data_IF_241892907441
#
_entry.id   IF_241892907441
#
_cell.length_a   1.000
_cell.length_b   1.000
_cell.length_c   1.000
_cell.angle_alpha   90.00
_cell.angle_beta   90.00
_cell.angle_gamma   90.00
#
_symmetry.space_group_name_H-M   'P 1'
#
loop_
_entity.id
_entity.type
_entity.pdbx_description
1 polymer ?
#
# COMPACT_ATOMS: atom_id res chain seq x y z
N UNK A 1 0.37 9.08 -5.04
CA UNK A 1 1.46 8.85 -6.00
C UNK A 1 2.86 9.54 -5.55
N UNK A 2 2.68 10.97 -4.72
CA UNK A 2 3.97 11.25 -4.20
C UNK A 2 4.59 10.67 -3.02
N UNK A 3 3.78 10.03 -2.44
CA UNK A 3 4.22 9.19 -1.26
C UNK A 3 5.58 7.89 -1.56
N UNK A 4 4.75 7.02 -2.85
CA UNK A 4 5.45 6.14 -3.65
C UNK A 4 7.08 6.93 -4.50
N UNK A 5 7.14 8.15 -4.72
CA UNK A 5 7.63 8.40 -5.77
C UNK A 5 9.05 9.16 -4.40
N UNK A 6 8.02 9.80 -3.28
CA UNK A 6 9.31 10.33 -2.26
C UNK A 6 10.37 8.80 -1.64
N UNK A 7 9.07 7.44 -1.63
CA UNK A 7 9.77 6.22 -0.99
C UNK A 7 10.81 6.12 -1.80
N UNK A 8 10.61 5.74 -3.18
CA UNK A 8 11.60 5.36 -3.81
C UNK A 8 12.82 6.11 -4.14
N UNK A 9 12.79 7.83 -4.19
CA UNK A 9 13.63 8.15 -4.39
C UNK A 9 14.65 8.19 -3.13
N UNK A 10 14.11 8.19 -2.35
CA UNK A 10 15.02 7.77 -0.91
C UNK A 10 15.79 6.63 -1.17
N UNK A 11 15.00 5.21 -1.22
CA UNK A 11 15.73 4.04 -1.64
C UNK A 11 17.13 4.25 -2.91
N UNK A 12 16.48 4.80 -3.79
CA UNK A 12 17.50 5.36 -4.86
C UNK A 12 18.78 6.05 -4.52
N UNK A 13 18.73 6.71 -3.53
CA UNK A 13 19.64 7.78 -3.02
C UNK A 13 20.40 7.04 -2.08
N UNK A 14 20.26 6.26 -0.98
CA UNK A 14 20.69 5.22 -0.42
C UNK A 14 21.41 4.74 -1.20
N UNK A 15 20.92 3.86 -2.14
CA UNK A 15 21.32 3.02 -3.30
C UNK A 15 22.71 3.55 -3.61
N UNK A 16 22.62 4.89 -3.86
CA UNK A 16 23.59 5.52 -4.80
C UNK A 16 24.53 5.83 -4.20
N UNK A 17 24.27 6.48 -2.66
CA UNK A 17 25.70 6.70 -1.19
C UNK A 17 25.73 5.73 -1.03
N UNK A 18 25.52 4.25 -1.08
CA UNK A 18 26.11 2.79 -0.48
C UNK A 18 27.12 2.62 -1.96
N UNK A 19 26.64 2.75 -3.07
CA UNK A 19 27.40 2.48 -4.49
C UNK A 19 28.40 2.98 -4.67
N UNK A 20 28.42 4.76 -4.18
CA UNK A 20 29.46 5.51 -4.55
C UNK A 20 30.69 5.56 -3.45
N UNK A 21 30.22 5.08 -2.12
CA UNK A 21 30.74 4.79 -0.91
C UNK A 21 31.79 3.40 -1.29
N UNK A 22 30.89 2.31 -2.26
CA UNK A 22 31.95 1.16 -2.32
C UNK A 22 32.83 1.56 -3.82
N UNK A 23 32.46 1.50 -4.47
CA UNK A 23 33.25 2.48 -5.40
C UNK A 23 34.94 3.60 -4.97
N UNK A 24 34.73 3.91 -3.99
CA UNK A 24 35.39 5.06 -3.34
C UNK A 24 36.35 4.16 -2.45
N UNK A 25 36.05 3.16 -2.21
CA UNK A 25 36.82 2.26 -1.77
C UNK A 25 37.16 0.83 -2.11
N UNK A 26 37.08 0.71 -3.39
CA UNK A 26 37.78 -0.10 -4.37
C UNK A 26 38.75 0.00 -5.23
N UNK A 27 39.87 1.38 -5.16
CA UNK A 27 40.23 1.38 -6.51
C UNK A 27 41.90 2.75 -5.68
N UNK A 28 42.81 1.72 -6.03
CA UNK A 28 44.21 2.02 -5.85
C UNK A 28 45.27 1.41 -5.19
N UNK A 29 45.74 0.32 -5.82
CA UNK A 29 47.38 -0.27 -4.89
C UNK A 29 48.15 1.19 -5.07
N UNK A 30 48.67 1.65 -3.89
CA UNK A 30 50.03 2.35 -3.71
C UNK A 30 49.59 2.58 -2.29
N UNK A 31 50.59 1.89 -1.52
CA UNK A 31 50.96 2.23 -0.32
C UNK A 31 51.87 3.54 -0.45
N UNK A 32 51.93 4.51 1.08
CA UNK A 32 52.62 4.66 1.72
C UNK A 32 52.32 4.68 3.25
N UNK A 33 53.52 4.25 4.35
CA UNK A 33 53.59 4.61 5.11
C UNK A 33 52.63 5.76 6.32
N UNK A 34 52.19 5.09 7.57
CA UNK A 34 51.61 6.26 8.50
C UNK A 34 50.60 5.18 9.10
N UNK A 35 50.95 4.47 10.40
CA UNK A 35 50.58 3.80 11.34
C UNK A 35 49.65 4.65 12.58
N UNK A 36 48.42 4.77 12.27
CA UNK A 36 47.58 4.88 12.93
C UNK A 36 45.57 4.90 12.47
N UNK A 37 45.39 5.40 11.24
CA UNK A 37 44.54 5.04 10.83
C UNK A 37 43.55 4.02 11.35
N UNK A 38 43.80 3.03 11.94
CA UNK A 38 43.28 1.79 11.54
C UNK A 38 41.64 1.56 12.96
N UNK A 39 41.25 2.04 13.69
CA UNK A 39 40.65 1.92 14.51
C UNK A 39 39.07 3.03 14.74
N UNK A 40 40.11 4.14 15.19
CA UNK A 40 38.76 5.36 15.42
C UNK A 40 38.08 5.56 14.27
N UNK A 41 38.75 6.10 12.91
CA UNK A 41 38.56 6.49 12.00
C UNK A 41 37.24 5.89 11.42
N UNK A 42 36.96 4.21 11.12
CA UNK A 42 36.56 3.04 10.84
C UNK A 42 35.29 3.05 12.29
N UNK A 43 35.64 3.26 13.56
CA UNK A 43 34.57 3.25 14.39
C UNK A 43 33.73 4.45 13.86
N UNK A 44 33.94 5.44 13.60
CA UNK A 44 33.29 7.19 13.47
C UNK A 44 32.92 7.15 12.26
N UNK A 45 33.40 6.18 11.29
CA UNK A 45 31.83 5.22 10.18
C UNK A 45 31.00 4.73 10.21
N UNK A 46 31.51 3.72 10.90
CA UNK A 46 30.73 2.69 11.44
C UNK A 46 29.65 2.99 12.08
N UNK A 47 29.56 4.12 13.21
CA UNK A 47 28.65 5.10 13.95
C UNK A 47 27.91 6.06 13.46
N UNK A 48 28.70 6.65 12.21
CA UNK A 48 27.77 7.82 11.36
C UNK A 48 26.98 6.77 10.09
N UNK A 49 27.32 5.41 9.42
CA UNK A 49 26.40 4.35 9.07
C UNK A 49 25.42 4.45 9.81
N UNK A 50 25.43 3.53 11.18
CA UNK A 50 23.76 3.15 11.89
C UNK A 50 23.44 4.46 11.99
N UNK A 51 23.72 5.30 12.54
CA UNK A 51 22.93 6.99 13.00
C UNK A 51 21.98 6.89 11.54
N UNK A 52 22.69 6.90 10.11
CA UNK A 52 22.30 7.36 8.92
C UNK A 52 21.09 6.11 8.38
N UNK A 53 21.20 4.96 8.75
CA UNK A 53 20.22 3.71 8.88
C UNK A 53 19.18 3.72 9.43
N UNK A 54 19.48 4.23 11.04
CA UNK A 54 18.50 4.11 11.94
C UNK A 54 17.79 5.74 11.73
N UNK A 55 18.26 6.67 11.41
CA UNK A 55 17.39 7.72 10.88
C UNK A 55 16.57 7.38 9.34
N UNK A 56 17.08 6.89 8.50
CA UNK A 56 15.92 6.52 7.25
C UNK A 56 15.00 5.72 7.87
N UNK A 57 15.55 4.37 8.63
CA UNK A 57 15.13 3.29 8.79
C UNK A 57 13.79 3.72 10.07
N UNK A 58 14.15 4.97 10.61
CA UNK A 58 12.70 5.23 11.54
C UNK A 58 11.90 6.18 11.28
N UNK A 59 12.93 7.14 10.75
CA UNK A 59 12.86 8.34 10.41
C UNK A 59 11.55 9.27 9.29
N UNK A 60 11.83 8.10 8.16
CA UNK A 60 11.28 7.67 6.87
C UNK A 60 9.98 7.27 6.90
N UNK A 61 9.81 6.17 7.66
CA UNK A 61 8.26 5.53 8.65
C UNK A 61 7.32 7.05 8.69
N UNK A 62 7.99 7.39 10.14
CA UNK A 62 7.50 8.03 10.62
C UNK A 62 6.97 9.14 9.70
N UNK A 63 7.84 9.92 9.16
CA UNK A 63 7.04 10.90 7.99
C UNK A 63 5.91 10.53 7.16
N UNK A 64 6.07 9.06 6.43
CA UNK A 64 4.98 8.90 6.09
C UNK A 64 3.87 8.70 6.76
N UNK A 65 3.76 7.90 8.07
CA UNK A 65 2.77 8.16 8.88
C UNK A 65 2.18 9.20 9.07
N UNK A 66 2.86 10.40 9.81
CA UNK A 66 2.54 11.90 9.65
C UNK A 66 1.37 12.13 8.45
N UNK A 67 2.18 12.28 6.93
CA UNK A 67 1.69 12.58 6.19
C UNK A 67 0.72 11.88 5.42
N UNK A 68 0.23 10.98 5.65
CA UNK A 68 -1.11 10.21 5.47
C UNK A 68 -2.42 10.46 6.28
N UNK A 69 -1.97 10.91 7.40
CA UNK A 69 -3.28 10.87 8.36
C UNK A 69 -4.55 11.49 7.65
N UNK A 70 -4.36 11.79 7.02
CA UNK A 70 -5.77 12.84 6.65
C UNK A 70 -6.19 13.17 5.38
N UNK A 71 -5.37 12.78 4.41
CA UNK A 71 -5.93 12.86 2.64
C UNK A 71 -5.88 12.04 2.03
N UNK A 72 -6.12 10.66 2.30
CA UNK A 72 -5.75 9.73 0.86
C UNK A 72 -6.51 8.54 0.90
N UNK A 73 -7.58 8.71 2.20
CA UNK A 73 -8.53 7.64 2.71
C UNK A 73 -10.31 7.85 2.18
N UNK A 74 -9.98 9.86 2.50
CA UNK A 74 -11.23 10.54 1.71
C UNK A 74 -11.66 10.69 0.26
N UNK A 75 -10.56 10.49 -0.40
CA UNK A 75 -10.63 10.60 -2.28
C UNK A 75 -10.82 9.76 -2.83
N UNK A 76 -11.73 9.46 -3.05
CA UNK A 76 -12.00 8.27 -4.18
C UNK A 76 -11.34 8.24 -5.60
N UNK A 77 -11.50 7.05 -6.16
CA UNK A 77 -11.29 7.11 -7.38
C UNK A 77 -12.47 8.06 -8.42
N UNK A 78 -12.04 8.76 -9.21
CA UNK A 78 -12.78 9.72 -9.79
C UNK A 78 -13.43 10.60 -9.45
N UNK A 79 -12.36 11.42 -8.27
CA UNK A 79 -13.56 12.30 -7.52
C UNK A 79 -13.94 12.71 -6.90
N UNK A 80 -14.56 11.35 -6.26
CA UNK A 80 -15.67 11.14 -5.33
C UNK A 80 -15.40 11.31 -3.81
N UNK A 81 -15.65 11.97 -3.08
CA UNK A 81 -15.52 11.80 -1.62
C UNK A 81 -16.04 10.51 -1.10
N UNK A 82 -15.46 9.94 -0.21
CA UNK A 82 -15.90 8.93 0.32
C UNK A 82 -15.95 9.18 1.74
N UNK A 83 -17.13 8.99 2.64
CA UNK A 83 -17.07 9.15 3.99
C UNK A 83 -16.19 8.30 4.60
N UNK A 84 -15.99 7.99 5.83
CA UNK A 84 -15.15 7.59 7.32
C UNK A 84 -15.73 5.85 6.55
N UNK A 85 -16.52 5.72 6.32
CA UNK A 85 -17.46 4.32 6.28
C UNK A 85 -16.91 3.12 5.17
N UNK A 86 -17.23 4.70 4.14
CA UNK A 86 -17.14 4.07 2.85
C UNK A 86 -15.32 3.85 2.40
N UNK A 87 -14.54 4.92 2.80
CA UNK A 87 -13.06 4.26 2.90
C UNK A 87 -12.75 2.81 3.67
N UNK A 88 -13.04 2.79 4.72
CA UNK A 88 -13.57 1.46 5.49
C UNK A 88 -13.74 0.37 4.44
N UNK A 89 -15.40 0.56 4.09
CA UNK A 89 -15.60 -0.23 3.07
C UNK A 89 -14.93 -0.72 1.82
N UNK A 90 -14.32 0.54 1.22
CA UNK A 90 -13.18 -0.17 0.30
C UNK A 90 -12.30 -0.32 0.66
N UNK A 91 -11.83 -0.89 1.47
CA UNK A 91 -10.45 -1.61 1.90
C UNK A 91 -10.59 -2.61 2.59
N UNK A 92 -11.92 -3.18 3.12
CA UNK A 92 -12.95 -4.40 3.51
C UNK A 92 -12.86 -4.93 1.66
N UNK A 93 -13.06 -4.30 0.85
CA UNK A 93 -13.86 -5.05 -0.47
C UNK A 93 -12.47 -5.19 -0.79
N UNK A 94 -11.25 -4.93 -0.95
CA UNK A 94 -10.00 -5.13 -2.02
C UNK A 94 -9.68 -6.01 -0.94
N UNK A 95 -9.84 -6.24 0.31
CA UNK A 95 -9.09 -7.58 0.86
C UNK A 95 -10.58 -8.90 0.73
N UNK A 96 -11.53 -8.80 0.99
CA UNK A 96 -12.83 -9.69 0.94
C UNK A 96 -13.09 -10.05 -0.20
N UNK A 97 -13.11 -9.20 -1.32
CA UNK A 97 -14.14 -9.29 -2.25
C UNK A 97 -12.72 -8.82 -3.63
N UNK A 98 -11.88 -8.29 -3.76
CA UNK A 98 -10.93 -8.05 -4.41
C UNK A 98 -10.22 -9.25 -5.80
N UNK A 99 -9.75 -10.38 -4.80
CA UNK A 99 -9.26 -11.34 -5.61
C UNK A 99 -10.41 -12.17 -6.49
N UNK A 100 -11.89 -11.98 -6.18
CA UNK A 100 -12.88 -12.36 -7.26
C UNK A 100 -13.58 -11.64 -8.03
N UNK A 101 -14.01 -10.30 -7.97
CA UNK A 101 -14.52 -9.36 -8.41
C UNK A 101 -13.30 -8.41 -9.11
N UNK A 102 -13.76 -7.61 -10.24
CA UNK A 102 -13.19 -6.35 -10.73
C UNK A 102 -14.11 -5.44 -10.14
N UNK A 103 -13.35 -4.87 -9.56
CA UNK A 103 -13.82 -3.23 -9.33
C UNK A 103 -12.70 -1.75 -9.13
N UNK A 104 -12.63 -1.10 -10.28
CA UNK A 104 -11.65 -0.32 -10.63
C UNK A 104 -11.40 0.90 -9.05
N UNK A 105 -12.24 1.16 -8.60
CA UNK A 105 -12.44 1.94 -7.17
C UNK A 105 -11.34 1.22 -6.39
N UNK A 106 -11.80 -0.07 -5.86
CA UNK A 106 -10.33 -0.40 -5.00
C UNK A 106 -9.45 -1.26 -5.69
N UNK A 107 -9.28 -0.60 -7.23
CA UNK A 107 -8.03 -1.81 -7.56
C UNK A 107 -7.61 -2.71 -7.54
N UNK A 108 -9.41 -3.60 -8.17
CA UNK A 108 -9.09 -4.95 -7.82
C UNK A 108 -9.88 -5.54 -9.47
N UNK A 109 -9.02 -6.39 -9.70
CA UNK A 109 -9.29 -6.87 -11.08
C UNK A 109 -9.25 -8.33 -11.30
N UNK A 110 -10.17 -8.91 -10.21
CA UNK A 110 -10.82 -10.13 -9.74
C UNK A 110 -11.06 -11.13 -10.87
N UNK A 111 -11.21 -11.79 -11.60
CA UNK A 111 -11.75 -12.34 -12.76
C UNK A 111 -13.03 -13.96 -12.91
N UNK A 112 -12.70 -14.05 -11.22
CA UNK A 112 -13.97 -15.22 -10.98
C UNK A 112 -15.49 -15.28 -10.91
N UNK A 113 -15.32 -13.50 -10.08
CA UNK A 113 -16.90 -13.22 -10.76
C UNK A 113 -16.97 -11.90 -11.31
N UNK A 114 -18.38 -11.38 -11.80
CA UNK A 114 -18.78 -10.22 -12.62
C UNK A 114 -17.41 -9.11 -12.46
N UNK A 115 -17.29 -8.25 -13.51
CA UNK A 115 -17.03 -6.94 -13.27
C UNK A 115 -17.98 -6.23 -12.64
N UNK A 116 -17.83 -5.63 -11.37
CA UNK A 116 -18.77 -4.67 -10.67
C UNK A 116 -18.86 -3.24 -11.67
N UNK A 117 -18.15 -2.78 -12.29
CA UNK A 117 -18.30 -1.21 -12.96
C UNK A 117 -18.90 -1.68 -14.19
N UNK A 118 -19.19 -2.63 -15.01
CA UNK A 118 -19.91 -3.17 -15.70
C UNK A 118 -21.08 -3.79 -15.28
N UNK A 119 -21.25 -4.24 -14.29
CA UNK A 119 -22.75 -4.97 -13.62
C UNK A 119 -23.51 -3.58 -12.77
N UNK A 120 -22.65 -2.74 -12.39
CA UNK A 120 -23.34 -1.65 -11.71
C UNK A 120 -24.43 -1.42 -11.07
N UNK A 121 -24.36 -3.05 -10.32
CA UNK A 121 -25.29 -3.40 -9.35
C UNK A 121 -26.13 -2.51 -8.25
N UNK A 122 -27.26 -2.41 -7.77
CA UNK A 122 -27.91 -1.80 -6.70
C UNK A 122 -27.24 -2.45 -5.12
N UNK A 123 -27.48 -1.51 -4.32
CA UNK A 123 -26.59 -2.05 -3.20
C UNK A 123 -27.78 -2.93 -2.33
N UNK A 124 -28.66 -3.23 -2.47
CA UNK A 124 -30.11 -4.52 -2.32
C UNK A 124 -29.49 -5.97 -3.03
N UNK A 125 -29.05 -5.66 -4.13
CA UNK A 125 -28.19 -6.81 -4.77
C UNK A 125 -26.98 -7.36 -4.10
N UNK A 126 -26.10 -6.36 -4.18
CA UNK A 126 -24.76 -6.63 -3.67
C UNK A 126 -24.91 -7.07 -2.51
N UNK A 127 -25.56 -6.52 -1.01
CA UNK A 127 -26.06 -6.86 0.06
C UNK A 127 -26.87 -8.25 0.10
N UNK A 128 -27.51 -8.84 -0.61
CA UNK A 128 -28.08 -10.03 -0.85
C UNK A 128 -27.32 -11.03 -1.59
N UNK A 129 -26.15 -11.07 -2.36
CA UNK A 129 -25.29 -11.66 -2.82
C UNK A 129 -24.19 -11.92 -1.64
N UNK A 130 -24.31 -10.82 -1.19
CA UNK A 130 -22.88 -11.36 0.04
C UNK A 130 -23.20 -12.33 1.00
N UNK A 131 -24.89 -12.18 1.39
CA UNK A 131 -25.69 -12.88 2.63
C UNK A 131 -26.08 -14.34 2.03
N UNK A 132 -26.39 -14.60 0.94
CA UNK A 132 -26.64 -15.97 0.34
C UNK A 132 -25.18 -16.81 -0.52
N UNK A 133 -24.44 -15.87 -1.12
CA UNK A 133 -23.83 -16.33 -2.05
C UNK A 133 -24.16 -16.40 -3.80
N UNK A 134 -23.24 -16.79 -4.53
CA UNK A 134 -24.10 -18.08 -5.30
C UNK A 134 -24.98 -18.95 -5.39
N UNK A 135 -25.31 -19.51 -5.92
CA UNK A 135 -26.26 -21.09 -5.83
C UNK A 135 -27.04 -21.13 -4.43
N UNK A 136 -27.04 -20.27 -3.58
CA UNK A 136 -27.19 -20.07 -1.75
C UNK A 136 -26.59 -20.62 -1.38
N UNK A 137 -25.10 -20.52 -1.65
CA UNK A 137 -23.51 -20.46 -1.01
C UNK A 137 -22.95 -21.70 -1.53
N UNK A 138 -23.28 -22.39 -2.67
CA UNK A 138 -23.32 -23.87 -3.38
C UNK A 138 -22.15 -23.40 -4.70
N UNK A 139 -22.38 -21.98 -4.99
CA UNK A 139 -21.72 -21.69 -5.84
C UNK A 139 -20.37 -20.88 -5.73
N UNK A 140 -19.50 -20.31 -6.65
CA UNK A 140 -18.23 -20.11 -5.90
C UNK A 140 -18.31 -18.86 -5.80
N UNK A 141 -19.24 -18.08 -5.43
CA UNK A 141 -19.10 -16.87 -4.22
C UNK A 141 -19.90 -17.89 -3.35
N UNK A 142 -19.05 -18.04 -1.85
CA UNK A 142 -19.61 -18.49 -0.52
C UNK A 142 -20.12 -17.05 0.01
N UNK A 143 -21.62 -17.48 0.88
CA UNK A 143 -22.43 -16.78 1.63
C UNK A 143 -21.69 -16.20 3.32
N UNK A 144 -21.94 -15.44 3.22
CA UNK A 144 -22.04 -14.32 4.10
C UNK A 144 -20.07 -14.45 4.69
N UNK A 145 -19.49 -13.91 3.48
CA UNK A 145 -18.12 -13.21 3.62
C UNK A 145 -18.23 -12.39 4.51
N UNK A 146 -18.54 -11.17 4.72
CA UNK A 146 -18.96 -10.51 5.93
C UNK A 146 -20.17 -10.37 6.35
N UNK A 147 -20.63 -9.87 7.26
CA UNK A 147 -22.02 -9.50 8.09
C UNK A 147 -22.21 -8.33 8.28
N UNK A 148 -23.16 -8.22 9.05
CA UNK A 148 -23.86 -6.75 9.45
C UNK A 148 -23.77 -5.61 9.68
N UNK A 149 -23.72 -4.71 9.76
CA UNK A 149 -23.55 -3.21 9.10
C UNK A 149 -22.16 -3.38 7.64
N UNK A 150 -20.71 -3.62 8.50
CA UNK A 150 -19.59 -4.55 7.32
C UNK A 150 -20.12 -4.25 5.89
N UNK A 151 -21.28 -5.02 5.84
CA UNK A 151 -21.82 -5.79 4.58
C UNK A 151 -22.73 -5.12 3.91
N UNK A 152 -23.59 -3.76 4.77
CA UNK A 152 -24.10 -2.94 4.01
C UNK A 152 -23.52 -1.71 4.13
N UNK A 153 -22.30 -1.59 4.78
CA UNK A 153 -21.04 -0.15 4.06
C UNK A 153 -20.79 -0.84 3.22
N UNK A 154 -20.14 -2.13 2.73
CA UNK A 154 -19.58 -2.75 1.42
C UNK A 154 -20.35 -2.78 0.45
N UNK A 155 -22.19 -2.92 0.48
CA UNK A 155 -23.00 -2.84 -0.56
C UNK A 155 -23.21 -1.39 -1.31
N UNK A 156 -23.44 -0.16 0.22
CA UNK A 156 -23.45 0.90 -0.34
C UNK A 156 -21.87 1.52 -0.70
N UNK A 157 -21.33 0.99 -0.81
CA UNK A 157 -19.95 1.76 -1.45
C UNK A 157 -19.81 1.34 -2.67
N UNK A 158 -19.85 0.08 -2.69
CA UNK A 158 -20.35 -0.78 -4.42
C UNK A 158 -20.81 0.00 -5.06
N UNK A 159 -22.34 0.52 -5.01
CA UNK A 159 -23.12 1.02 -5.53
C UNK A 159 -22.76 2.56 -5.91
N UNK A 160 -21.94 3.16 -4.84
CA UNK A 160 -21.33 4.35 -5.00
C UNK A 160 -20.71 4.68 -6.03
N UNK A 161 -19.78 3.50 -6.53
CA UNK A 161 -18.49 3.89 -6.90
C UNK A 161 -18.37 2.81 -8.37
N UNK A 162 -19.49 1.77 -8.48
CA UNK A 162 -19.41 0.88 -9.49
C UNK A 162 -19.30 1.82 -10.82
N UNK A 163 -18.49 1.81 -11.78
CA UNK A 163 -18.67 2.27 -13.33
C UNK A 163 -17.74 3.75 -13.29
N UNK A 164 -16.81 4.39 -12.02
CA UNK A 164 -16.73 5.43 -11.81
C UNK A 164 -14.62 5.63 -12.61
#
# INVERSE_FOLDING_TARGET
MIGTWVFILAFILVALAVVGVAMTSGGGRRAPKGEAEGRGQRRAWMTGLMLVIVIVGVGVPLAVIIGNNDTKAKNGPGGIELTEAQADARQTFAIKCGNCHTLGASNSVGRVGPNLDQLRPPAALVLNAIQQGRARGMGQMPANVISGQEAKDVAAYVEKVAGR
#
